data_IF_356844852999
#
_entry.id   IF_356844852999
#
_cell.length_a   1.000
_cell.length_b   1.000
_cell.length_c   1.000
_cell.angle_alpha   90.00
_cell.angle_beta   90.00
_cell.angle_gamma   90.00
#
_symmetry.space_group_name_H-M   'P 1'
#
loop_
_entity.id
_entity.type
_entity.pdbx_description
1 polymer ?
#
# COMPACT_ATOMS: atom_id res chain seq x y z
N UNK A 1 25.66 30.18 17.70
CA UNK A 1 26.81 29.23 18.46
C UNK A 1 26.48 28.15 17.78
N UNK A 2 27.78 27.58 16.95
CA UNK A 2 27.76 26.46 16.28
C UNK A 2 29.33 25.65 17.42
N UNK A 3 28.85 24.40 17.64
CA UNK A 3 30.05 23.69 18.50
C UNK A 3 30.72 22.70 17.45
N UNK A 4 31.68 23.35 17.26
CA UNK A 4 33.02 22.47 16.13
C UNK A 4 33.71 21.60 16.97
N UNK A 5 33.81 20.35 16.89
CA UNK A 5 34.96 19.58 17.28
C UNK A 5 36.19 18.77 16.23
N UNK A 6 37.02 19.39 16.55
CA UNK A 6 38.22 18.79 16.13
C UNK A 6 38.82 17.84 16.91
N UNK A 7 38.86 16.73 15.35
CA UNK A 7 40.12 15.79 15.57
C UNK A 7 41.06 16.15 14.95
N UNK A 8 42.07 15.59 15.47
CA UNK A 8 43.57 15.51 15.00
C UNK A 8 44.02 14.46 14.93
N UNK A 9 44.38 13.86 13.64
CA UNK A 9 46.48 14.07 13.58
C UNK A 9 46.77 13.92 11.89
N UNK A 10 47.96 14.42 11.66
CA UNK A 10 48.61 14.48 11.07
C UNK A 10 48.75 13.50 9.71
N UNK A 11 48.27 13.52 8.32
CA UNK A 11 49.56 13.33 7.33
C UNK A 11 49.11 14.02 6.15
N UNK A 12 50.34 14.32 5.27
CA UNK A 12 50.69 15.67 4.31
C UNK A 12 49.98 15.08 2.56
N UNK A 13 49.16 15.38 2.08
CA UNK A 13 49.25 15.61 1.20
C UNK A 13 48.35 17.42 0.75
N UNK A 14 48.93 18.02 -0.10
CA UNK A 14 48.18 19.49 -0.25
C UNK A 14 47.26 19.24 -1.65
N UNK A 15 46.27 19.16 -1.25
CA UNK A 15 44.87 18.98 -2.49
C UNK A 15 43.98 20.09 -1.80
N UNK A 16 43.48 21.05 -2.78
CA UNK A 16 42.61 21.88 -2.48
C UNK A 16 41.40 21.31 -1.86
N UNK A 17 41.38 22.08 -0.55
CA UNK A 17 39.31 20.86 -0.22
C UNK A 17 38.71 22.10 -1.06
N UNK A 18 38.09 20.77 -1.65
CA UNK A 18 36.93 20.84 -2.79
C UNK A 18 35.41 20.76 -1.44
N UNK A 19 35.31 22.09 -1.18
CA UNK A 19 33.60 21.95 -0.57
C UNK A 19 33.05 21.13 -1.19
N UNK A 20 32.96 19.83 -0.83
CA UNK A 20 32.16 18.57 -0.88
C UNK A 20 30.82 18.93 -0.29
N UNK A 21 29.60 19.57 -1.23
CA UNK A 21 28.41 20.16 -0.48
C UNK A 21 27.44 19.07 -0.31
N UNK A 22 27.74 18.54 1.25
CA UNK A 22 26.99 17.42 1.50
C UNK A 22 25.82 18.21 1.12
N UNK A 23 25.03 16.84 0.25
CA UNK A 23 23.46 17.46 -0.03
C UNK A 23 22.87 17.09 1.03
N UNK A 24 22.38 18.05 1.74
CA UNK A 24 20.99 17.45 2.88
C UNK A 24 20.08 17.02 2.17
N UNK A 25 19.98 16.22 2.36
CA UNK A 25 18.14 15.69 2.18
C UNK A 25 17.75 15.56 3.82
N UNK A 26 16.77 16.34 3.49
CA UNK A 26 15.86 16.06 4.97
C UNK A 26 14.78 14.74 5.42
N UNK A 27 15.34 13.93 5.93
CA UNK A 27 14.83 12.80 5.75
C UNK A 27 13.27 12.55 6.90
N UNK A 28 13.39 13.69 7.48
CA UNK A 28 12.29 13.46 8.15
C UNK A 28 10.77 14.22 7.92
N UNK A 29 9.71 13.42 7.22
CA UNK A 29 8.66 13.95 6.86
C UNK A 29 7.93 14.74 7.57
N UNK A 30 7.20 16.03 7.25
CA UNK A 30 6.70 16.34 8.04
C UNK A 30 4.96 15.54 7.93
N UNK A 31 4.14 15.73 8.89
CA UNK A 31 2.56 15.13 9.17
C UNK A 31 2.35 15.47 8.05
N UNK A 32 1.14 15.14 7.24
CA UNK A 32 -0.13 15.43 6.29
C UNK A 32 -1.26 15.09 6.45
N UNK A 33 -2.62 15.54 6.14
CA UNK A 33 -3.67 15.29 6.64
C UNK A 33 -3.96 14.03 5.60
N UNK A 34 -4.35 12.94 6.76
CA UNK A 34 -5.58 11.99 6.24
C UNK A 34 -6.93 11.91 5.75
N UNK A 35 -7.06 10.57 5.66
CA UNK A 35 -8.83 10.23 5.17
C UNK A 35 -9.00 10.69 3.54
N UNK A 36 -7.65 11.17 2.71
CA UNK A 36 -8.33 12.11 1.32
C UNK A 36 -7.60 10.89 0.46
N UNK A 37 -7.97 11.42 -0.87
CA UNK A 37 -7.79 10.32 -2.12
C UNK A 37 -6.16 10.87 -2.17
N UNK A 38 -6.21 12.18 -2.40
CA UNK A 38 -4.45 12.81 -2.66
C UNK A 38 -3.11 12.49 -1.58
N UNK A 39 -3.43 11.54 -0.70
CA UNK A 39 -2.65 11.72 0.28
C UNK A 39 -1.51 11.05 -0.36
N UNK A 40 -1.20 10.21 -1.23
CA UNK A 40 -0.61 9.31 -1.10
C UNK A 40 0.60 10.27 -2.56
N UNK A 41 -0.12 11.32 -3.33
CA UNK A 41 -0.04 12.06 -4.34
C UNK A 41 0.94 13.07 -3.13
N UNK A 42 0.59 13.16 -2.31
CA UNK A 42 0.94 14.34 -1.24
C UNK A 42 2.27 14.37 -0.55
N UNK A 43 2.08 12.93 -0.53
CA UNK A 43 3.31 12.04 0.35
C UNK A 43 4.61 11.91 -1.03
N UNK A 44 4.20 11.94 -2.21
CA UNK A 44 5.16 11.65 -3.01
C UNK A 44 5.46 13.22 -3.10
N UNK A 45 4.65 14.08 -3.33
CA UNK A 45 5.22 15.41 -3.52
C UNK A 45 6.23 15.76 -2.25
N UNK A 46 5.33 15.68 -1.56
CA UNK A 46 6.75 16.12 0.24
C UNK A 46 7.76 15.30 -0.32
N UNK A 47 7.97 13.89 -0.45
CA UNK A 47 9.21 13.54 -0.69
C UNK A 47 10.05 13.80 -2.06
N UNK A 48 9.60 14.27 -2.65
CA UNK A 48 10.31 15.22 -4.29
C UNK A 48 11.04 16.66 -3.42
N UNK A 49 10.01 17.74 -2.43
CA UNK A 49 10.64 18.76 -2.14
C UNK A 49 11.70 18.31 -0.89
N UNK A 50 11.60 17.34 -0.28
CA UNK A 50 12.74 17.37 1.10
C UNK A 50 14.16 16.84 -0.20
N UNK A 51 13.82 16.26 -0.96
CA UNK A 51 14.97 15.08 -1.91
C UNK A 51 15.12 16.23 -2.96
N UNK A 52 15.72 17.55 -3.44
CA UNK A 52 15.70 18.60 -4.68
C UNK A 52 17.03 18.07 -5.29
N UNK A 53 18.18 17.73 -4.35
CA UNK A 53 19.59 17.70 -5.32
C UNK A 53 20.39 15.89 -4.73
N UNK A 54 19.16 14.99 -4.44
CA UNK A 54 20.09 13.69 -4.46
C UNK A 54 18.90 12.66 -5.22
N UNK A 55 20.07 11.76 -5.52
CA UNK A 55 19.47 10.51 -6.01
C UNK A 55 18.43 9.47 -5.75
N UNK A 56 18.01 9.75 -4.54
CA UNK A 56 16.39 9.26 -3.75
C UNK A 56 15.23 9.21 -4.66
N UNK A 57 14.87 8.48 -4.56
CA UNK A 57 13.66 8.67 -5.48
C UNK A 57 11.90 8.07 -4.57
N UNK A 58 11.10 8.44 -4.33
CA UNK A 58 9.99 8.17 -3.56
C UNK A 58 9.48 6.72 -4.14
N UNK A 59 9.29 6.52 -2.67
CA UNK A 59 8.43 4.60 -2.50
C UNK A 59 7.51 4.80 -3.65
N UNK A 60 7.54 3.70 -4.67
CA UNK A 60 6.77 3.40 -5.92
C UNK A 60 5.21 3.38 -5.05
N UNK A 61 5.29 2.64 -4.01
CA UNK A 61 3.59 2.86 -3.22
C UNK A 61 2.80 3.96 -3.42
N UNK A 62 3.67 5.36 -2.90
CA UNK A 62 2.91 6.54 -2.98
C UNK A 62 2.37 6.52 -4.27
N UNK A 63 2.91 7.34 -5.23
CA UNK A 63 2.23 8.14 -6.76
C UNK A 63 2.90 7.18 -7.82
N UNK A 64 3.38 6.07 -7.75
CA UNK A 64 4.26 5.16 -8.67
C UNK A 64 5.92 5.66 -8.53
N UNK A 65 6.45 5.24 -9.53
CA UNK A 65 7.52 5.04 -9.93
C UNK A 65 8.52 6.66 -10.71
N UNK A 66 9.59 6.88 -10.55
CA UNK A 66 10.09 8.13 -11.24
C UNK A 66 10.42 7.64 -12.61
N UNK A 67 10.27 8.07 -13.73
CA UNK A 67 10.27 8.10 -14.65
C UNK A 67 11.07 8.73 -15.69
N UNK A 68 12.05 8.59 -17.07
CA UNK A 68 12.33 9.83 -17.38
C UNK A 68 10.85 10.55 -18.78
N UNK A 69 10.62 11.61 -18.70
CA UNK A 69 10.12 12.39 -19.40
C UNK A 69 9.64 11.40 -20.57
N UNK A 70 10.28 11.13 -21.41
CA UNK A 70 10.10 10.60 -22.65
C UNK A 70 9.89 9.12 -23.20
N UNK A 71 9.91 8.42 -21.59
CA UNK A 71 9.42 6.98 -21.44
C UNK A 71 8.76 6.85 -21.32
N UNK A 72 7.41 5.58 -22.37
CA UNK A 72 6.01 5.23 -22.76
C UNK A 72 5.65 4.56 -21.15
N UNK A 73 4.46 5.55 -20.56
CA UNK A 73 3.50 4.66 -19.78
C UNK A 73 2.17 4.53 -20.27
N UNK A 74 1.48 3.24 -19.90
CA UNK A 74 0.45 2.57 -20.33
C UNK A 74 -0.76 3.59 -20.49
N UNK A 75 -0.82 4.05 -21.33
CA UNK A 75 -1.96 5.56 -21.30
C UNK A 75 -3.29 4.87 -21.31
N UNK A 76 -3.80 3.56 -21.13
CA UNK A 76 -5.29 3.32 -20.89
C UNK A 76 -5.10 3.23 -19.18
N UNK A 77 -4.63 2.61 -18.37
CA UNK A 77 -4.28 2.46 -17.60
C UNK A 77 -4.27 3.80 -16.47
N UNK A 78 -3.68 4.58 -17.10
CA UNK A 78 -3.56 6.25 -16.54
C UNK A 78 -4.36 7.08 -16.75
N UNK A 79 -5.60 6.43 -17.59
CA UNK A 79 -6.62 7.62 -17.57
C UNK A 79 -7.59 6.86 -16.95
N UNK A 80 -7.86 5.88 -16.32
CA UNK A 80 -8.15 5.13 -14.93
C UNK A 80 -7.69 6.35 -14.27
N UNK A 81 -6.60 6.88 -13.97
CA UNK A 81 -5.94 6.96 -12.68
C UNK A 81 -6.07 8.40 -12.38
N UNK A 82 -5.80 9.05 -13.71
CA UNK A 82 -5.56 10.75 -13.40
C UNK A 82 -7.01 10.94 -14.34
N UNK A 83 -7.84 12.30 -13.84
CA UNK A 83 -9.27 12.31 -14.73
C UNK A 83 -8.93 13.55 -15.58
N UNK A 84 -7.55 14.36 -15.37
CA UNK A 84 -7.16 15.46 -16.15
C UNK A 84 -6.00 15.34 -15.72
N UNK A 85 -5.14 15.62 -17.39
CA UNK A 85 -3.76 15.39 -17.59
C UNK A 85 -2.25 15.31 -17.54
N UNK A 86 -1.05 16.11 -17.96
CA UNK A 86 -0.12 15.57 -17.88
C UNK A 86 0.79 15.51 -16.46
N UNK A 87 1.51 14.64 -16.83
CA UNK A 87 1.96 14.04 -15.27
C UNK A 87 3.00 15.64 -14.82
N UNK A 88 3.22 15.55 -13.25
CA UNK A 88 3.97 16.58 -13.29
C UNK A 88 5.54 16.66 -13.64
N UNK A 89 6.04 17.21 -13.95
CA UNK A 89 7.70 17.03 -14.66
C UNK A 89 8.33 17.73 -13.44
N UNK A 90 9.54 16.83 -13.25
CA UNK A 90 10.47 17.10 -11.81
C UNK A 90 11.80 17.36 -12.71
N UNK A 91 12.75 18.28 -12.50
CA UNK A 91 14.13 18.60 -12.75
C UNK A 91 15.02 17.50 -11.44
N UNK A 92 15.42 17.10 -12.15
CA UNK A 92 16.65 15.66 -11.13
C UNK A 92 18.23 16.25 -11.52
N UNK A 93 19.11 15.67 -10.21
CA UNK A 93 20.18 15.88 -10.93
C UNK A 93 20.54 14.79 -12.51
N UNK A 94 19.78 13.51 -12.68
CA UNK A 94 19.83 12.83 -13.62
C UNK A 94 18.69 13.20 -15.41
N UNK A 95 18.02 14.36 -14.95
CA UNK A 95 17.75 14.98 -15.66
C UNK A 95 15.96 14.92 -15.63
N UNK A 96 15.09 15.18 -16.15
CA UNK A 96 13.67 15.76 -16.24
C UNK A 96 12.82 14.45 -16.26
N UNK A 97 12.45 14.10 -15.00
CA UNK A 97 11.40 12.85 -14.71
C UNK A 97 10.20 13.27 -14.35
N UNK A 98 8.97 12.36 -15.11
CA UNK A 98 7.92 12.22 -14.15
C UNK A 98 7.67 11.02 -13.58
N UNK A 99 6.15 11.32 -12.49
CA UNK A 99 5.77 9.80 -11.99
C UNK A 99 5.27 8.85 -12.74
N UNK A 100 5.00 7.40 -12.72
CA UNK A 100 4.16 6.41 -13.13
C UNK A 100 3.15 5.88 -12.13
N UNK A 101 2.33 6.42 -12.83
CA UNK A 101 0.83 6.05 -11.25
C UNK A 101 0.47 5.25 -12.36
N UNK A 102 0.52 3.79 -13.17
CA UNK A 102 0.45 2.85 -13.42
C UNK A 102 0.83 1.84 -12.27
N UNK A 103 2.19 1.79 -12.25
CA UNK A 103 3.26 0.78 -11.01
C UNK A 103 2.72 1.69 -9.25
N UNK A 104 1.98 2.42 -9.30
CA UNK A 104 1.38 2.91 -8.09
C UNK A 104 0.88 1.76 -6.95
N UNK A 105 0.58 1.22 -5.79
CA UNK A 105 -0.16 0.74 -5.44
C UNK A 105 -0.85 2.01 -4.17
N UNK A 106 -0.72 2.26 -3.54
CA UNK A 106 -1.54 3.36 -2.33
C UNK A 106 -2.49 4.56 -3.03
N UNK A 107 -1.47 4.97 -4.17
CA UNK A 107 -3.48 6.11 -5.15
C UNK A 107 -3.61 5.01 -5.71
N UNK A 108 -2.98 4.07 -6.89
CA UNK A 108 -3.87 3.19 -7.60
C UNK A 108 -4.91 2.39 -6.95
N UNK A 109 -5.34 2.01 -5.63
CA UNK A 109 -6.09 1.64 -4.94
C UNK A 109 -6.65 2.34 -4.46
N UNK A 110 -6.40 3.45 -3.36
CA UNK A 110 -7.31 5.10 -3.31
C UNK A 110 -8.26 5.28 -4.33
N UNK A 111 -7.83 5.42 -5.91
CA UNK A 111 -8.58 5.97 -6.91
C UNK A 111 -10.03 4.41 -6.78
N UNK A 112 -9.36 3.18 -7.52
CA UNK A 112 -10.23 2.35 -7.45
C UNK A 112 -11.30 2.15 -6.53
N UNK A 113 -11.10 2.18 -4.95
CA UNK A 113 -12.02 2.09 -4.33
C UNK A 113 -12.86 3.26 -4.00
N UNK A 114 -12.40 4.60 -4.40
CA UNK A 114 -13.54 5.70 -4.48
C UNK A 114 -14.30 6.11 -5.01
N UNK A 115 -13.85 5.07 -6.25
CA UNK A 115 -14.86 4.93 -8.06
C UNK A 115 -15.99 3.70 -7.07
N UNK A 116 -15.22 2.30 -6.49
CA UNK A 116 -16.38 1.37 -5.88
C UNK A 116 -17.41 2.24 -4.92
N UNK A 117 -16.87 3.27 -4.14
CA UNK A 117 -17.68 3.41 -2.56
C UNK A 117 -19.00 3.49 -2.86
N UNK A 118 -19.74 4.77 -4.13
CA UNK A 118 -20.92 4.78 -4.47
C UNK A 118 -21.74 3.49 -4.43
N UNK A 119 -21.12 2.38 -5.18
CA UNK A 119 -21.98 1.11 -5.16
C UNK A 119 -22.17 0.38 -4.02
N UNK A 120 -21.36 0.31 -2.87
CA UNK A 120 -21.61 -0.10 -1.54
C UNK A 120 -23.01 -0.13 -1.02
N UNK A 121 -23.25 -0.28 0.13
CA UNK A 121 -24.35 -0.33 0.99
C UNK A 121 -23.97 0.81 1.95
N UNK A 122 -24.69 1.39 3.01
CA UNK A 122 -24.42 2.47 3.61
C UNK A 122 -23.01 2.08 4.44
N UNK A 123 -23.38 0.71 4.84
CA UNK A 123 -22.33 0.34 5.96
C UNK A 123 -21.27 0.03 5.43
N UNK A 124 -20.92 -0.75 3.95
CA UNK A 124 -19.98 -0.49 3.05
C UNK A 124 -19.17 0.87 3.11
N UNK A 125 -20.05 1.56 2.92
CA UNK A 125 -19.70 2.97 2.42
C UNK A 125 -18.73 3.51 3.67
N UNK A 126 -19.29 3.31 5.17
CA UNK A 126 -18.62 3.80 6.13
C UNK A 126 -17.51 2.69 6.46
N UNK A 127 -17.23 1.59 5.99
CA UNK A 127 -16.14 0.97 6.57
C UNK A 127 -15.18 1.31 5.60
N UNK A 128 -15.31 1.47 4.21
CA UNK A 128 -14.64 1.97 3.56
C UNK A 128 -13.76 3.38 3.89
N UNK A 129 -14.72 4.08 4.31
CA UNK A 129 -13.76 5.79 4.56
C UNK A 129 -13.32 5.48 6.27
N UNK A 130 -13.45 4.51 7.08
CA UNK A 130 -12.75 4.51 8.17
C UNK A 130 -11.59 3.49 7.70
N UNK A 131 -11.72 2.73 6.82
CA UNK A 131 -10.27 1.86 6.42
C UNK A 131 -9.39 2.95 5.57
N UNK A 132 -9.72 3.68 4.54
CA UNK A 132 -8.90 4.84 4.35
C UNK A 132 -8.01 5.31 5.49
N UNK A 133 -8.80 6.29 6.24
CA UNK A 133 -8.20 6.87 7.52
C UNK A 133 -7.03 6.00 8.40
N UNK A 134 -7.67 5.14 8.55
CA UNK A 134 -6.48 3.92 9.32
C UNK A 134 -5.42 3.18 8.24
N UNK A 135 -5.51 2.93 7.16
CA UNK A 135 -4.19 2.76 5.70
C UNK A 135 -3.56 4.08 6.05
N UNK A 136 -3.88 5.74 5.68
CA UNK A 136 -3.34 6.86 5.72
C UNK A 136 -2.44 6.79 7.13
N UNK A 137 -3.34 6.55 8.18
CA UNK A 137 -3.09 7.03 9.71
C UNK A 137 -1.63 6.07 10.18
N UNK A 138 -1.89 4.66 9.96
CA UNK A 138 -0.59 3.68 9.76
C UNK A 138 0.59 3.98 9.31
N UNK A 139 0.03 4.70 8.17
CA UNK A 139 1.31 4.81 7.11
C UNK A 139 2.38 6.24 7.97
N UNK A 140 1.21 7.09 8.78
CA UNK A 140 1.92 8.32 9.20
C UNK A 140 2.62 7.67 10.27
N UNK A 141 2.02 6.84 11.22
CA UNK A 141 2.71 6.43 12.37
C UNK A 141 3.96 5.38 12.21
N UNK A 142 4.24 4.62 11.06
CA UNK A 142 5.31 4.12 10.46
C UNK A 142 6.21 5.21 9.59
N UNK A 143 6.06 6.38 9.36
CA UNK A 143 6.73 7.11 8.60
C UNK A 143 6.89 8.47 9.04
N UNK A 144 6.37 9.04 10.09
CA UNK A 144 6.47 10.26 11.16
C UNK A 144 7.04 9.80 12.39
N UNK A 145 5.78 8.94 12.73
CA UNK A 145 5.80 8.88 14.24
C UNK A 145 7.03 7.68 14.55
N UNK A 146 7.74 6.77 13.25
CA UNK A 146 8.46 5.91 13.77
C UNK A 146 7.95 4.76 14.95
N UNK A 147 6.85 4.09 14.75
CA UNK A 147 6.21 3.51 15.99
C UNK A 147 5.52 2.66 15.69
N UNK A 148 4.98 2.17 14.57
CA UNK A 148 3.99 1.48 13.72
C UNK A 148 4.42 -0.09 14.44
N UNK A 149 3.55 -0.92 15.31
CA UNK A 149 3.51 -2.23 15.08
C UNK A 149 2.53 -2.79 15.06
N UNK A 150 2.44 -3.84 13.93
CA UNK A 150 1.20 -4.60 13.39
C UNK A 150 0.47 -5.07 15.02
N UNK A 151 -1.20 -4.98 14.55
CA UNK A 151 -1.69 -5.69 15.68
C UNK A 151 -1.75 -7.12 15.15
N UNK A 152 -2.33 -7.64 13.84
CA UNK A 152 -2.88 -8.75 13.40
C UNK A 152 -1.57 -9.29 12.71
N UNK A 153 -0.59 -8.61 12.13
CA UNK A 153 0.52 -9.35 11.44
C UNK A 153 1.77 -9.53 12.41
N UNK A 154 1.55 -10.28 13.34
CA UNK A 154 2.66 -10.99 14.27
C UNK A 154 4.04 -11.38 13.54
N UNK A 155 3.86 -12.43 12.03
CA UNK A 155 4.81 -11.78 11.24
C UNK A 155 6.47 -11.38 10.92
N UNK A 156 5.41 -10.23 10.59
CA UNK A 156 6.15 -9.09 10.21
C UNK A 156 6.78 -8.58 11.34
N UNK A 157 6.17 -8.23 12.56
CA UNK A 157 6.27 -7.46 13.48
C UNK A 157 7.69 -9.13 13.75
N UNK A 158 7.74 -9.94 14.37
CA UNK A 158 8.87 -10.78 14.53
C UNK A 158 9.99 -10.84 13.71
N UNK A 159 9.42 -11.01 12.87
CA UNK A 159 10.54 -10.92 11.28
C UNK A 159 11.32 -9.68 11.02
N UNK A 160 11.00 -8.74 11.75
CA UNK A 160 11.18 -7.37 11.44
C UNK A 160 11.90 -7.03 12.95
N UNK A 161 11.95 -7.89 13.88
CA UNK A 161 12.26 -7.48 15.26
C UNK A 161 11.14 -6.31 16.33
N UNK A 162 9.90 -5.55 15.88
CA UNK A 162 9.46 -5.08 16.16
C UNK A 162 8.52 -5.07 17.69
N UNK A 163 9.23 -6.61 18.10
CA UNK A 163 8.70 -6.91 19.65
C UNK A 163 9.24 -6.52 20.53
N UNK A 164 10.42 -6.07 20.25
CA UNK A 164 11.07 -5.02 21.08
C UNK A 164 11.40 -3.39 20.49
N UNK A 165 11.28 -2.66 21.93
CA UNK A 165 10.82 -1.23 21.84
C UNK A 165 11.85 -0.25 20.94
N UNK A 166 12.95 -1.05 21.30
CA UNK A 166 14.21 -0.58 20.97
C UNK A 166 14.42 -0.31 19.12
N UNK A 167 13.95 -1.44 19.00
CA UNK A 167 14.17 -1.96 17.51
C UNK A 167 13.19 -1.23 16.03
N UNK A 168 11.79 -0.51 17.00
CA UNK A 168 10.15 0.06 16.27
C UNK A 168 11.53 1.15 15.58
N UNK A 169 11.75 2.34 16.47
CA UNK A 169 12.39 3.44 15.67
C UNK A 169 13.42 3.17 14.76
N UNK A 170 14.25 2.30 15.21
CA UNK A 170 15.43 1.71 14.13
C UNK A 170 14.83 1.08 12.84
N UNK A 171 13.97 0.49 12.78
CA UNK A 171 13.54 -0.04 11.67
C UNK A 171 12.58 1.12 10.43
N UNK A 172 12.20 2.01 11.68
CA UNK A 172 11.41 3.22 10.51
C UNK A 172 12.18 4.08 10.37
N UNK A 173 13.41 4.50 10.90
CA UNK A 173 14.38 5.49 9.93
C UNK A 173 14.82 4.96 8.79
N UNK A 174 14.34 6.18 8.00
CA UNK A 174 14.67 6.23 6.43
C UNK A 174 14.01 5.50 5.77
N UNK A 175 12.53 5.12 6.06
CA UNK A 175 11.91 3.66 5.77
C UNK A 175 11.55 4.60 4.44
N UNK A 176 11.16 5.45 3.80
CA UNK A 176 11.33 5.97 2.52
C UNK A 176 12.21 5.90 1.59
N UNK A 177 13.34 5.84 2.41
CA UNK A 177 14.67 5.45 1.30
C UNK A 177 15.03 3.82 0.96
N UNK A 178 14.07 3.36 1.38
CA UNK A 178 14.11 1.62 1.16
C UNK A 178 12.70 1.07 0.40
N UNK A 179 12.36 0.78 -0.53
CA UNK A 179 11.44 0.63 -1.39
C UNK A 179 10.62 -0.67 -0.99
N UNK A 180 11.50 -1.86 -0.83
CA UNK A 180 10.95 -2.97 -0.40
C UNK A 180 10.65 -3.24 1.00
N UNK A 181 11.18 -2.54 2.01
CA UNK A 181 10.86 -2.42 3.30
C UNK A 181 9.54 -1.66 3.43
N UNK A 182 9.60 -0.61 2.74
CA UNK A 182 8.35 0.16 2.59
C UNK A 182 7.23 -0.30 2.24
N UNK A 183 7.11 -0.76 1.34
CA UNK A 183 5.79 -1.78 0.94
C UNK A 183 5.88 -3.12 1.60
N UNK A 184 6.61 -3.09 2.36
CA UNK A 184 6.44 -5.08 3.24
C UNK A 184 5.98 -3.85 4.68
N UNK A 185 6.05 -2.96 5.11
CA UNK A 185 5.46 -1.97 5.98
C UNK A 185 4.24 -1.42 5.72
N UNK A 186 3.85 -0.80 4.16
CA UNK A 186 3.09 -0.59 3.94
C UNK A 186 1.72 -1.50 3.95
N UNK A 187 2.34 -2.93 3.32
CA UNK A 187 1.25 -4.02 3.62
C UNK A 187 0.85 -4.45 4.80
N UNK A 188 1.64 -4.71 5.86
CA UNK A 188 1.72 -4.89 7.02
C UNK A 188 0.75 -4.25 7.34
N UNK A 189 -0.09 -3.16 7.33
CA UNK A 189 -1.15 -1.87 7.98
C UNK A 189 -2.00 -2.39 7.32
N UNK A 190 -2.51 -2.96 6.31
CA UNK A 190 -4.16 -3.47 6.11
C UNK A 190 -4.77 -4.04 6.63
N UNK A 191 -4.72 -5.07 7.14
CA UNK A 191 -5.01 -6.15 8.26
C UNK A 191 -5.64 -5.15 9.38
N UNK A 192 -4.87 -4.28 9.99
CA UNK A 192 -5.45 -3.31 11.63
C UNK A 192 -6.17 -2.59 10.71
N UNK A 193 -6.39 -2.12 9.93
CA UNK A 193 -6.80 -0.53 8.92
C UNK A 193 -8.56 -1.41 8.39
N UNK A 194 -8.24 -2.49 7.64
CA UNK A 194 -9.37 -3.25 7.76
C UNK A 194 -10.29 -3.50 8.71
N UNK A 195 -9.90 -3.81 9.89
CA UNK A 195 -10.30 -4.22 11.25
C UNK A 195 -11.40 -5.38 10.56
N UNK A 196 -10.55 -6.68 10.87
CA UNK A 196 -11.44 -7.84 10.37
C UNK A 196 -12.66 -8.07 11.27
N UNK A 197 -12.64 -7.55 12.54
CA UNK A 197 -14.14 -7.75 13.37
C UNK A 197 -15.11 -6.78 12.60
N UNK A 198 -14.88 -5.50 11.92
CA UNK A 198 -16.31 -4.69 11.64
C UNK A 198 -16.08 -5.01 10.29
N UNK A 199 -15.42 -5.89 9.52
CA UNK A 199 -15.40 -6.39 8.19
C UNK A 199 -16.18 -7.95 7.99
N UNK A 200 -16.40 -8.48 8.88
CA UNK A 200 -17.03 -9.36 8.82
C UNK A 200 -18.74 -9.32 8.96
N UNK A 201 -18.82 -8.22 9.46
CA UNK A 201 -20.29 -7.73 9.72
C UNK A 201 -20.59 -6.86 8.36
N UNK A 202 -20.13 -6.92 7.65
CA UNK A 202 -20.78 -5.88 5.98
C UNK A 202 -21.36 -7.05 5.33
N UNK A 203 -22.58 -6.52 4.54
CA UNK A 203 -23.28 -7.59 3.79
C UNK A 203 -22.48 -8.17 2.65
N UNK A 204 -22.81 -9.16 2.63
CA UNK A 204 -22.08 -10.45 1.23
C UNK A 204 -21.51 -9.29 0.30
N UNK A 205 -22.97 -9.18 -0.45
CA UNK A 205 -22.33 -8.13 -2.13
C UNK A 205 -21.25 -7.06 -1.88
N UNK A 206 -21.37 -6.40 -0.54
CA UNK A 206 -20.22 -5.34 -0.39
C UNK A 206 -18.80 -5.88 -0.32
N UNK A 207 -18.42 -7.45 0.55
CA UNK A 207 -17.67 -7.98 0.81
C UNK A 207 -17.22 -8.63 -0.99
N UNK A 208 -17.91 -9.10 -1.64
CA UNK A 208 -17.48 -9.59 -2.91
C UNK A 208 -16.62 -8.53 -3.96
N UNK A 209 -17.93 -7.32 -3.33
CA UNK A 209 -17.29 -6.06 -4.29
C UNK A 209 -15.99 -5.82 -4.03
N UNK A 210 -15.67 -5.29 -2.56
CA UNK A 210 -14.43 -5.22 -1.90
C UNK A 210 -13.24 -6.14 -2.01
N UNK A 211 -13.69 -7.25 -2.52
CA UNK A 211 -12.53 -8.41 -2.89
C UNK A 211 -12.06 -8.72 -4.54
N UNK A 212 -12.80 -7.97 -5.15
CA UNK A 212 -12.58 -8.10 -6.60
C UNK A 212 -12.07 -6.98 -7.06
N UNK A 213 -11.81 -5.60 -6.43
CA UNK A 213 -11.59 -4.74 -6.72
C UNK A 213 -10.15 -4.50 -7.28
N UNK A 214 -9.11 -5.30 -6.20
CA UNK A 214 -7.85 -5.75 -6.76
C UNK A 214 -7.72 -6.49 -7.40
N UNK A 215 -6.63 -6.59 -7.90
CA UNK A 215 -5.97 -7.53 -9.25
C UNK A 215 -5.27 -8.60 -8.73
N UNK A 216 -6.17 -10.06 -9.00
CA UNK A 216 -5.59 -11.25 -7.95
C UNK A 216 -4.37 -11.51 -8.28
N UNK A 217 -3.31 -10.98 -9.28
CA UNK A 217 -2.09 -11.41 -9.85
C UNK A 217 -0.95 -10.29 -8.60
N UNK A 218 -1.50 -8.90 -8.46
CA UNK A 218 -1.19 -8.46 -7.31
C UNK A 218 -0.90 -9.54 -6.04
N UNK A 219 -1.86 -10.36 -5.92
CA UNK A 219 -1.66 -10.67 -4.68
C UNK A 219 -1.10 -11.81 -4.45
N UNK A 220 -0.76 -12.62 -5.75
CA UNK A 220 -0.01 -13.72 -5.66
C UNK A 220 1.46 -13.69 -5.67
N UNK A 221 1.81 -12.45 -5.86
CA UNK A 221 3.77 -12.27 -5.54
C UNK A 221 4.12 -12.02 -4.31
N UNK A 222 3.57 -11.96 -3.28
CA UNK A 222 3.33 -11.70 -1.72
C UNK A 222 2.27 -12.56 -0.60
N UNK A 223 2.85 -13.82 -0.89
CA UNK A 223 1.81 -15.03 -0.37
C UNK A 223 1.52 -15.07 1.47
N UNK A 224 2.38 -14.01 1.76
CA UNK A 224 2.01 -13.84 3.30
C UNK A 224 0.54 -12.80 3.69
N UNK A 225 -0.04 -11.65 2.74
CA UNK A 225 -1.11 -11.32 2.70
C UNK A 225 -2.04 -12.25 2.31
N UNK A 226 -2.45 -12.88 1.67
CA UNK A 226 -3.53 -13.94 1.01
C UNK A 226 -3.07 -14.88 2.07
N UNK A 227 -2.52 -14.99 3.31
CA UNK A 227 -2.71 -15.87 4.13
C UNK A 227 -3.37 -14.81 5.60
N UNK A 228 -2.80 -13.42 6.15
CA UNK A 228 -3.41 -13.01 6.42
C UNK A 228 -5.02 -12.07 6.41
N UNK A 229 -5.03 -12.75 4.88
CA UNK A 229 -6.41 -12.31 4.57
C UNK A 229 -7.21 -12.62 4.72
N UNK A 230 -6.91 -14.54 4.36
CA UNK A 230 -7.99 -15.63 4.33
C UNK A 230 -8.00 -15.75 5.89
N UNK A 231 -7.33 -15.92 6.60
CA UNK A 231 -7.28 -16.09 8.14
C UNK A 231 -8.46 -15.01 8.59
N UNK A 232 -8.03 -13.51 7.84
CA UNK A 232 -9.53 -12.92 8.60
C UNK A 232 -10.59 -12.89 7.71
N UNK A 233 -10.75 -13.89 6.80
CA UNK A 233 -11.81 -14.28 5.96
C UNK A 233 -12.19 -15.37 6.75
N UNK A 234 -11.23 -16.28 7.31
CA UNK A 234 -12.01 -17.40 7.83
C UNK A 234 -12.46 -17.38 9.23
N UNK A 235 -12.44 -15.94 9.84
CA UNK A 235 -13.13 -15.82 10.79
C UNK A 235 -14.45 -14.41 10.56
N UNK A 236 -14.75 -14.27 9.15
CA UNK A 236 -15.74 -13.97 8.57
C UNK A 236 -17.12 -15.11 9.06
N UNK A 237 -18.40 -15.21 9.78
CA UNK A 237 -19.10 -16.33 10.22
C UNK A 237 -18.88 -17.76 9.19
N UNK A 238 -19.57 -18.62 10.13
CA UNK A 238 -19.42 -19.84 9.82
C UNK A 238 -20.91 -19.79 7.96
N UNK A 239 -21.37 -18.89 8.36
CA UNK A 239 -22.41 -18.83 7.08
C UNK A 239 -20.90 -18.72 5.57
N UNK A 240 -19.84 -18.48 5.50
CA UNK A 240 -19.10 -18.61 4.45
C UNK A 240 -18.42 -20.13 4.46
N UNK A 241 -18.32 -20.82 5.68
CA UNK A 241 -17.97 -22.11 5.61
C UNK A 241 -19.07 -23.00 5.28
N UNK A 242 -20.54 -22.39 4.68
CA UNK A 242 -21.44 -23.29 4.12
C UNK A 242 -21.57 -21.78 2.92
N UNK A 243 -21.09 -22.21 1.77
CA UNK A 243 -20.94 -20.72 1.07
C UNK A 243 -22.05 -21.61 -0.14
N UNK A 244 -23.40 -21.32 0.31
CA UNK A 244 -24.30 -20.91 -0.56
C UNK A 244 -24.46 -19.91 -0.78
N UNK A 245 -24.29 -19.31 -1.69
CA UNK A 245 -25.51 -18.11 -2.23
C UNK A 245 -26.73 -18.76 -2.19
N UNK A 246 -27.68 -18.19 -1.45
CA UNK A 246 -29.12 -18.86 -1.79
C UNK A 246 -29.55 -18.48 -3.22
N UNK A 247 -30.41 -19.00 -3.70
CA UNK A 247 -31.06 -19.17 -5.05
C UNK A 247 -31.90 -17.69 -4.94
N UNK A 248 -32.56 -17.56 -4.04
CA UNK A 248 -33.05 -15.80 -3.89
C UNK A 248 -31.83 -14.65 -4.08
N UNK A 249 -30.93 -14.92 -3.40
CA UNK A 249 -30.11 -13.88 -3.80
C UNK A 249 -28.98 -14.05 -4.68
N UNK A 250 -28.99 -15.17 -5.28
CA UNK A 250 -28.41 -14.85 -6.68
C UNK A 250 -29.48 -14.69 -7.88
N UNK A 251 -30.98 -14.58 -7.58
CA UNK A 251 -31.73 -14.25 -8.79
C UNK A 251 -31.98 -12.65 -8.49
N UNK A 252 -31.93 -12.02 -7.29
CA UNK A 252 -31.65 -10.70 -7.06
C UNK A 252 -29.94 -10.24 -7.52
N UNK A 253 -28.74 -10.50 -7.13
CA UNK A 253 -27.79 -10.58 -7.81
C UNK A 253 -27.88 -10.25 -9.67
N UNK A 254 -28.50 -11.27 -10.17
CA UNK A 254 -28.59 -10.90 -11.64
C UNK A 254 -29.49 -10.24 -11.87
N UNK A 255 -30.60 -9.68 -11.34
CA UNK A 255 -31.47 -8.65 -11.12
C UNK A 255 -30.98 -7.29 -11.50
N UNK A 256 -30.41 -6.86 -9.96
CA UNK A 256 -29.67 -5.85 -10.08
C UNK A 256 -28.40 -5.00 -10.59
N UNK A 257 -27.96 -6.31 -10.96
CA UNK A 257 -26.11 -6.17 -11.59
C UNK A 257 -26.51 -7.42 -12.96
N UNK A 258 -26.41 -7.17 -14.08
CA UNK A 258 -26.42 -8.25 -14.95
C UNK A 258 -24.84 -8.25 -15.44
N UNK A 259 -23.99 -7.75 -15.67
CA UNK A 259 -22.96 -7.80 -15.62
C UNK A 259 -21.98 -8.18 -14.98
N UNK A 260 -21.99 -7.77 -13.58
CA UNK A 260 -21.36 -8.27 -12.52
C UNK A 260 -21.47 -9.36 -12.25
N UNK A 261 -22.65 -10.15 -12.74
CA UNK A 261 -23.06 -11.67 -12.29
C UNK A 261 -21.82 -12.74 -12.97
N UNK A 262 -21.80 -12.61 -14.21
CA UNK A 262 -20.66 -13.22 -15.34
C UNK A 262 -19.00 -13.08 -14.35
N UNK A 263 -19.01 -11.83 -13.99
CA UNK A 263 -17.55 -11.58 -13.21
C UNK A 263 -17.25 -12.34 -11.87
N UNK A 264 -18.85 -12.12 -11.06
CA UNK A 264 -19.13 -12.89 -10.03
C UNK A 264 -18.86 -14.20 -10.03
N UNK A 265 -19.41 -15.09 -11.30
CA UNK A 265 -19.22 -15.93 -11.29
C UNK A 265 -18.12 -16.98 -11.60
N UNK A 266 -17.21 -16.26 -12.41
CA UNK A 266 -16.24 -16.42 -13.38
C UNK A 266 -15.15 -16.09 -11.92
N UNK A 267 -15.30 -15.73 -11.13
CA UNK A 267 -14.27 -15.18 -9.47
C UNK A 267 -14.72 -16.44 -8.38
N UNK A 268 -16.07 -16.32 -8.86
CA UNK A 268 -16.06 -17.45 -7.91
C UNK A 268 -15.87 -18.93 -7.96
N UNK A 269 -15.32 -18.70 -9.06
CA UNK A 269 -14.73 -20.07 -9.84
C UNK A 269 -13.38 -20.55 -9.61
N UNK A 270 -12.71 -19.07 -10.01
CA UNK A 270 -11.21 -18.75 -9.47
C UNK A 270 -10.91 -19.18 -7.70
N UNK A 271 -11.88 -18.45 -7.31
CA UNK A 271 -11.79 -18.35 -5.97
C UNK A 271 -11.79 -19.82 -5.29
N UNK A 272 -12.80 -20.45 -5.68
CA UNK A 272 -12.56 -21.94 -5.18
C UNK A 272 -11.37 -22.74 -5.98
N UNK A 273 -11.19 -22.59 -7.09
CA UNK A 273 -10.11 -22.72 -7.36
C UNK A 273 -8.77 -22.43 -6.80
N UNK A 274 -8.04 -21.48 -6.27
CA UNK A 274 -7.63 -20.97 -5.53
C UNK A 274 -7.42 -21.55 -4.16
N UNK A 275 -8.50 -21.92 -3.63
CA UNK A 275 -8.77 -22.26 -2.03
C UNK A 275 -8.60 -23.81 -1.92
N UNK A 276 -8.84 -24.38 -3.35
CA UNK A 276 -8.39 -25.96 -3.08
C UNK A 276 -7.12 -26.58 -4.00
N UNK A 277 -6.43 -25.53 -4.22
CA UNK A 277 -4.87 -25.09 -4.80
C UNK A 277 -4.14 -24.67 -3.15
N UNK A 278 -4.38 -24.28 -2.34
CA UNK A 278 -3.94 -23.64 -1.36
C UNK A 278 -4.32 -24.64 0.00
N UNK A 279 -5.31 -25.30 -0.26
CA UNK A 279 -5.52 -26.88 0.82
C UNK A 279 -4.72 -27.99 0.42
N UNK A 280 -4.76 -27.74 -1.07
CA UNK A 280 -3.50 -29.17 -0.93
C UNK A 280 -2.07 -29.10 -1.00
N UNK A 281 -1.57 -27.88 -0.68
CA UNK A 281 -0.36 -27.25 -0.76
C UNK A 281 -0.42 -27.23 0.99
N UNK A 282 -1.16 -27.00 1.60
CA UNK A 282 -0.96 -27.05 3.29
C UNK A 282 -1.34 -28.29 3.46
N UNK A 283 -1.79 -29.52 3.22
CA UNK A 283 -1.90 -30.75 3.23
C UNK A 283 -0.31 -31.72 3.19
N UNK A 284 0.88 -30.76 1.94
CA UNK A 284 1.66 -31.29 1.56
C UNK A 284 2.89 -30.70 3.00
N UNK A 285 2.32 -29.66 3.58
CA UNK A 285 3.39 -29.20 4.39
C UNK A 285 3.78 -29.35 6.00
N UNK A 286 2.10 -30.60 6.24
CA UNK A 286 1.46 -30.44 7.58
C UNK A 286 2.19 -31.94 7.89
N UNK A 287 3.15 -32.61 7.42
CA UNK A 287 3.93 -33.67 7.89
C UNK A 287 4.92 -33.44 8.61
#
# INVERSE_FOLDING_TARGET
MARVYEVGNESNYAETPGLVMLIECDLTPPPIAIGKIEYYFNRFENFIERHPDCEHTPPDYYYGVLVNVDEEIDTEDLKELVDDTKLPIYERADGKKKPDPTQSYGHKYCTKFSKLKPELTPAGQEWLHKTLKYLQKYMELGVVDKAYVSKYNHNFNKKNGLDEEANIKLFYTDIELNNDKFRSFAFATHPDAYDPLTMQKLPMQDLLRILSTPELKEWGEWDTWEQAWIMACEIIPNELKTWQITEATWEKLKKDYPNATRIITDRQKLLNEKLNELKSHWEQFSL
#
